data_IF_875968868333
#
_entry.id   IF_875968868333
#
_cell.length_a   1.000
_cell.length_b   1.000
_cell.length_c   1.000
_cell.angle_alpha   90.00
_cell.angle_beta   90.00
_cell.angle_gamma   90.00
#
_symmetry.space_group_name_H-M   'P 1'
#
loop_
_entity.id
_entity.type
_entity.pdbx_description
1 polymer ?
#
# COMPACT_ATOMS: atom_id res chain seq x y z
N UNK A 1 18.78 9.28 50.47
CA UNK A 1 19.67 7.73 49.28
C UNK A 1 20.74 8.77 49.39
N UNK A 2 21.86 7.58 48.93
CA UNK A 2 23.00 8.22 48.92
C UNK A 2 23.67 8.47 47.22
N UNK A 3 24.05 9.39 46.45
CA UNK A 3 23.91 9.57 44.95
C UNK A 3 24.78 8.46 44.31
N UNK A 4 26.01 7.70 45.89
CA UNK A 4 26.73 7.49 44.97
C UNK A 4 26.86 5.60 44.62
N UNK A 5 25.48 5.12 45.37
CA UNK A 5 24.75 4.19 45.35
C UNK A 5 24.35 3.56 43.61
N UNK A 6 23.98 4.64 42.84
CA UNK A 6 23.27 5.00 41.28
C UNK A 6 24.42 5.30 40.74
N UNK A 7 25.34 5.91 40.58
CA UNK A 7 26.74 5.45 40.19
C UNK A 7 27.28 4.53 39.72
N UNK A 8 27.93 3.74 40.45
CA UNK A 8 28.55 2.64 40.99
C UNK A 8 27.43 1.04 40.54
N UNK A 9 26.73 1.56 39.38
CA UNK A 9 25.18 0.63 38.56
C UNK A 9 26.34 0.29 37.57
N UNK A 10 26.84 -1.25 37.39
CA UNK A 10 27.92 -1.42 36.14
C UNK A 10 26.71 -1.77 35.20
N UNK A 11 25.56 -2.12 35.39
CA UNK A 11 24.30 -2.17 34.02
C UNK A 11 24.17 -1.14 33.35
N UNK A 12 24.29 0.19 33.85
CA UNK A 12 24.28 1.31 33.15
C UNK A 12 25.42 2.32 32.70
N UNK A 13 26.56 1.95 33.78
CA UNK A 13 27.77 2.66 33.70
C UNK A 13 28.78 1.50 33.52
N UNK A 14 28.64 0.20 33.51
CA UNK A 14 29.92 -0.47 33.29
C UNK A 14 31.07 -0.85 34.69
N UNK A 15 31.91 -2.23 34.22
CA UNK A 15 32.21 -2.47 35.41
C UNK A 15 33.72 -1.41 35.83
N UNK A 16 33.77 -0.96 34.13
CA UNK A 16 35.07 -0.50 34.83
C UNK A 16 34.83 1.54 35.06
N UNK A 17 33.86 2.05 34.88
CA UNK A 17 33.21 3.39 35.51
C UNK A 17 33.43 3.74 36.82
N UNK A 18 35.05 4.85 36.68
CA UNK A 18 35.31 4.86 38.51
C UNK A 18 34.67 6.55 38.11
N UNK A 19 34.14 7.25 38.55
CA UNK A 19 34.03 8.67 38.50
C UNK A 19 34.98 8.85 39.20
N UNK A 20 35.81 10.11 39.08
CA UNK A 20 36.66 11.10 39.80
C UNK A 20 36.05 12.32 40.74
N UNK A 21 36.75 12.58 41.58
CA UNK A 21 35.88 13.68 42.92
C UNK A 21 36.08 14.92 42.16
N UNK A 22 34.24 15.38 42.41
CA UNK A 22 33.86 16.32 41.63
C UNK A 22 33.09 16.45 40.07
N UNK A 23 33.63 15.31 39.36
CA UNK A 23 32.77 14.93 38.23
C UNK A 23 31.43 14.89 38.16
N UNK A 24 30.27 15.52 37.55
CA UNK A 24 28.79 15.19 37.30
C UNK A 24 28.33 14.57 36.75
N UNK A 25 27.52 13.16 36.08
CA UNK A 25 28.12 12.26 35.39
C UNK A 25 26.34 12.33 35.31
N UNK A 26 25.79 12.69 34.07
CA UNK A 26 24.43 12.70 34.19
C UNK A 26 23.73 11.09 32.86
N UNK A 27 22.81 9.87 33.98
CA UNK A 27 22.58 9.01 33.38
C UNK A 27 21.17 9.51 32.16
N UNK A 28 21.64 9.50 30.84
CA UNK A 28 20.27 9.84 30.41
C UNK A 28 19.49 8.14 29.72
N UNK A 29 18.83 7.60 30.78
CA UNK A 29 17.91 7.05 30.01
C UNK A 29 16.58 7.18 29.27
N UNK A 30 17.07 6.96 27.67
CA UNK A 30 15.61 7.44 27.05
C UNK A 30 14.64 6.19 27.43
N UNK A 31 13.68 6.28 27.70
CA UNK A 31 12.24 5.24 27.64
C UNK A 31 12.79 3.83 26.52
N UNK A 32 12.95 2.81 26.51
CA UNK A 32 12.84 1.75 25.26
C UNK A 32 11.68 2.63 24.65
N UNK A 33 11.97 3.54 23.46
CA UNK A 33 10.68 3.30 22.63
C UNK A 33 10.79 2.24 21.94
N UNK A 34 9.27 1.80 21.88
CA UNK A 34 8.56 0.78 21.08
C UNK A 34 9.88 1.09 19.76
N UNK A 35 10.81 0.13 19.35
CA UNK A 35 11.53 -0.29 18.02
C UNK A 35 10.53 -0.92 17.36
N UNK A 36 9.24 -0.58 16.88
CA UNK A 36 8.12 -1.59 16.33
C UNK A 36 9.12 -2.42 14.91
N UNK A 37 8.38 -3.46 14.43
CA UNK A 37 8.73 -3.76 13.51
C UNK A 37 9.37 -3.02 12.79
N UNK A 38 10.96 -3.20 11.75
CA UNK A 38 10.71 -2.85 10.85
C UNK A 38 10.73 -3.94 9.54
N UNK A 39 10.65 -3.24 8.93
CA UNK A 39 10.68 -4.12 7.41
C UNK A 39 11.65 -2.55 6.26
N UNK A 40 12.33 -3.35 5.69
CA UNK A 40 12.94 -2.77 4.31
C UNK A 40 11.65 -2.89 3.13
N UNK A 41 12.05 -1.58 2.50
CA UNK A 41 11.24 -1.13 1.31
C UNK A 41 11.35 -2.85 0.17
N UNK A 42 12.63 -2.36 -0.03
CA UNK A 42 12.86 -3.64 -0.97
C UNK A 42 12.42 -5.26 -0.34
N UNK A 43 12.00 -5.49 0.63
CA UNK A 43 11.35 -6.89 1.28
C UNK A 43 10.20 -7.00 0.52
N UNK A 44 9.71 -5.76 -0.05
CA UNK A 44 8.41 -6.08 -0.71
C UNK A 44 8.31 -5.66 -1.87
N UNK A 45 9.22 -4.45 -2.26
CA UNK A 45 9.11 -3.62 -3.57
C UNK A 45 9.87 -3.37 -4.40
N UNK A 46 10.30 -4.26 -5.81
CA UNK A 46 11.66 -4.17 -6.79
C UNK A 46 11.60 -2.80 -6.89
N UNK A 47 12.35 -2.12 -6.48
CA UNK A 47 12.99 -0.81 -7.42
C UNK A 47 12.84 -0.99 -8.99
N UNK A 48 12.33 -1.45 -9.86
CA UNK A 48 12.40 -1.33 -11.29
C UNK A 48 10.79 -1.90 -12.29
N UNK A 49 10.30 -0.67 -12.64
CA UNK A 49 9.50 -0.39 -13.53
C UNK A 49 9.90 -1.49 -14.57
N UNK A 50 9.02 -1.83 -15.28
CA UNK A 50 9.20 -2.76 -16.58
C UNK A 50 8.24 -2.35 -17.31
N UNK A 51 8.81 -3.10 -18.88
CA UNK A 51 8.23 -2.55 -19.77
C UNK A 51 7.41 -4.18 -20.65
N UNK A 52 6.77 -4.71 -21.28
CA UNK A 52 6.32 -5.74 -22.35
C UNK A 52 5.87 -4.87 -23.61
N UNK A 53 5.97 -5.13 -24.61
CA UNK A 53 5.66 -4.98 -25.75
C UNK A 53 4.68 -6.47 -26.05
N UNK A 54 3.68 -6.15 -26.40
CA UNK A 54 2.61 -6.99 -26.88
C UNK A 54 2.36 -6.92 -28.42
N UNK A 55 2.57 -7.68 -29.27
CA UNK A 55 1.85 -7.83 -30.85
C UNK A 55 0.66 -8.12 -30.66
N UNK A 56 -0.27 -7.13 -31.05
CA UNK A 56 -1.47 -6.90 -31.86
C UNK A 56 -1.50 -7.56 -33.16
N UNK A 57 -2.41 -8.80 -33.45
CA UNK A 57 -1.86 -9.54 -34.70
C UNK A 57 -2.29 -8.82 -36.17
N UNK A 58 -1.25 -9.26 -37.00
CA UNK A 58 -1.17 -9.38 -38.30
C UNK A 58 -1.53 -7.96 -39.34
N UNK A 59 -2.40 -7.41 -39.01
CA UNK A 59 -3.01 -5.42 -39.82
C UNK A 59 -1.92 -4.77 -39.73
N UNK A 60 -0.67 -4.87 -40.34
CA UNK A 60 0.22 -3.39 -40.29
C UNK A 60 0.00 -2.30 -39.37
N UNK A 61 -1.29 -1.91 -39.03
CA UNK A 61 -1.56 -0.66 -39.15
C UNK A 61 -1.78 -0.82 -37.54
N UNK A 62 -1.83 -1.73 -36.32
CA UNK A 62 -2.09 -1.03 -35.06
C UNK A 62 -0.76 -0.90 -34.34
N UNK A 63 -0.88 -0.17 -34.00
CA UNK A 63 0.92 0.45 -32.92
C UNK A 63 0.77 -0.94 -31.91
N UNK A 64 2.16 -1.35 -31.51
CA UNK A 64 2.16 -2.04 -30.46
C UNK A 64 1.93 -1.67 -29.02
N UNK A 65 1.53 -2.34 -28.26
CA UNK A 65 1.16 -2.42 -26.91
C UNK A 65 1.94 -2.41 -26.09
N UNK A 66 1.80 -1.14 -25.33
CA UNK A 66 3.30 -1.17 -24.26
C UNK A 66 2.50 -1.78 -22.73
N UNK A 67 2.71 -2.22 -22.56
CA UNK A 67 2.41 -2.82 -21.16
C UNK A 67 3.35 -2.67 -20.01
N UNK A 68 2.82 -1.73 -18.86
CA UNK A 68 3.89 -1.59 -18.11
C UNK A 68 3.42 -1.85 -17.01
N UNK A 69 4.36 -2.34 -16.03
CA UNK A 69 4.34 -3.09 -14.63
C UNK A 69 5.49 -2.89 -13.77
N UNK A 70 5.34 -3.38 -12.50
CA UNK A 70 6.72 -3.68 -11.54
C UNK A 70 6.09 -5.15 -10.69
N UNK A 71 7.36 -5.88 -10.05
CA UNK A 71 7.34 -7.20 -9.49
C UNK A 71 7.18 -6.77 -7.87
N UNK A 72 6.57 -7.83 -7.31
CA UNK A 72 6.72 -7.75 -5.85
C UNK A 72 7.67 -8.23 -5.25
N UNK A 73 8.49 -8.28 -4.62
CA UNK A 73 9.43 -9.17 -3.65
C UNK A 73 8.57 -9.87 -2.43
N UNK A 74 7.83 -9.37 -1.86
CA UNK A 74 7.02 -9.98 -0.73
C UNK A 74 5.72 -8.79 -1.10
N UNK A 75 5.33 -8.97 0.53
CA UNK A 75 3.79 -8.15 0.27
C UNK A 75 3.89 -7.39 1.97
N UNK A 76 3.14 -6.32 1.82
CA UNK A 76 2.71 -6.19 3.38
C UNK A 76 2.10 -6.28 3.76
N UNK A 77 1.43 -6.33 4.69
CA UNK A 77 -0.29 -6.95 5.05
C UNK A 77 -1.22 -6.64 4.54
N UNK A 78 -2.26 -7.03 3.69
CA UNK A 78 -3.48 -7.59 2.94
C UNK A 78 -4.11 -8.24 3.66
N UNK A 79 -5.25 -7.36 3.08
CA UNK A 79 -6.80 -8.58 3.60
C UNK A 79 -6.40 -10.37 2.89
N UNK A 80 -5.95 -10.01 1.67
CA UNK A 80 -6.15 -11.30 0.45
C UNK A 80 -4.93 -10.93 0.03
N UNK A 81 -3.62 -11.51 0.56
CA UNK A 81 -2.38 -10.87 -0.57
C UNK A 81 -2.61 -11.74 -1.88
N UNK A 82 -2.71 -12.80 -1.99
CA UNK A 82 -2.68 -13.45 -3.36
C UNK A 82 -1.05 -13.48 -3.92
N UNK A 83 -0.25 -13.68 -3.00
CA UNK A 83 1.13 -13.61 -3.10
C UNK A 83 2.13 -14.43 -4.43
N UNK A 84 1.21 -15.59 -5.11
CA UNK A 84 1.80 -15.75 -6.16
C UNK A 84 2.11 -14.94 -7.78
N UNK A 85 0.51 -14.09 -7.41
CA UNK A 85 0.72 -13.09 -8.40
C UNK A 85 1.88 -12.01 -8.12
N UNK A 86 2.74 -11.98 -8.37
CA UNK A 86 3.83 -10.48 -7.84
C UNK A 86 3.89 -9.50 -8.62
N UNK A 87 2.79 -9.86 -9.87
CA UNK A 87 3.30 -8.88 -10.89
C UNK A 87 2.26 -7.75 -10.76
N UNK A 88 2.07 -6.44 -10.80
CA UNK A 88 1.52 -5.30 -10.65
C UNK A 88 1.61 -4.56 -12.04
N UNK A 89 0.72 -4.40 -12.67
CA UNK A 89 0.37 -4.18 -14.09
C UNK A 89 -0.17 -2.45 -14.15
N UNK A 90 0.37 -1.77 -14.68
CA UNK A 90 -0.60 -0.32 -14.81
C UNK A 90 -1.24 -0.13 -16.11
N UNK A 91 -2.57 -0.07 -15.23
CA UNK A 91 -4.00 0.26 -15.84
C UNK A 91 -4.34 1.02 -16.24
N UNK A 92 -4.67 1.38 -17.77
CA UNK A 92 -5.43 2.55 -17.91
C UNK A 92 -6.40 3.28 -17.07
N UNK A 93 -6.95 2.98 -16.07
CA UNK A 93 -7.73 3.32 -15.02
C UNK A 93 -6.89 3.40 -14.10
N UNK A 94 -5.42 3.17 -13.85
CA UNK A 94 -4.49 3.59 -12.70
C UNK A 94 -4.01 5.33 -13.31
N UNK A 95 -4.03 4.82 -14.70
CA UNK A 95 -3.36 6.49 -15.11
C UNK A 95 -3.98 7.76 -14.80
N UNK A 96 -5.32 7.49 -14.82
CA UNK A 96 -6.27 8.38 -14.58
C UNK A 96 -6.78 8.69 -13.50
N UNK A 97 -7.01 7.57 -12.47
CA UNK A 97 -7.38 7.52 -11.00
C UNK A 97 -5.98 7.99 -10.23
N UNK A 98 -5.14 7.89 -10.08
CA UNK A 98 -3.93 8.09 -10.04
C UNK A 98 -3.37 9.33 -9.36
N UNK A 99 -3.12 10.30 -10.57
CA UNK A 99 -3.27 11.35 -10.75
C UNK A 99 -4.22 12.40 -10.12
N UNK A 100 -5.38 11.96 -10.40
CA UNK A 100 -7.11 12.70 -9.65
C UNK A 100 -6.44 12.41 -8.43
N UNK A 101 -5.82 11.32 -7.70
CA UNK A 101 -5.93 11.23 -5.89
C UNK A 101 -4.31 12.17 -5.92
N UNK A 102 -3.33 12.65 -6.35
CA UNK A 102 -2.16 12.99 -5.90
C UNK A 102 -2.22 14.48 -5.97
N UNK A 103 -3.26 14.99 -7.45
CA UNK A 103 -3.96 16.91 -7.77
C UNK A 103 -4.87 16.72 -6.47
N UNK A 104 -5.76 15.89 -5.82
CA UNK A 104 -6.71 16.08 -4.69
C UNK A 104 -5.24 16.69 -3.10
N UNK A 105 -4.27 15.55 -3.42
CA UNK A 105 -3.56 15.19 -2.23
C UNK A 105 -2.46 16.67 -2.36
N UNK A 106 -2.72 17.00 -2.99
CA UNK A 106 -1.42 18.76 -3.74
C UNK A 106 -2.21 19.73 -2.97
N UNK A 107 -3.46 19.54 -3.09
CA UNK A 107 -4.27 20.73 -3.04
C UNK A 107 -4.33 20.87 -1.53
N UNK A 108 -4.92 19.59 -0.79
CA UNK A 108 -4.85 19.70 0.82
C UNK A 108 -3.53 19.36 1.57
N UNK A 109 -2.45 19.23 1.27
CA UNK A 109 -1.72 19.36 1.62
C UNK A 109 -0.98 21.00 1.76
N UNK A 110 -1.35 21.67 0.56
CA UNK A 110 -0.73 22.95 0.81
C UNK A 110 -1.19 23.26 2.57
N UNK A 111 -0.43 24.45 2.53
CA UNK A 111 -0.69 25.19 3.47
C UNK A 111 -1.75 26.14 3.56
N UNK A 112 -1.89 26.98 2.62
CA UNK A 112 -2.98 28.25 2.56
C UNK A 112 -4.56 27.59 2.65
N UNK A 113 -4.75 26.44 2.00
CA UNK A 113 -5.71 25.79 1.79
C UNK A 113 -6.34 24.46 2.57
N UNK A 114 -5.28 24.44 3.45
CA UNK A 114 -4.64 22.59 4.04
C UNK A 114 -6.10 22.40 5.45
N UNK A 115 -6.56 21.39 5.31
CA UNK A 115 -7.64 20.88 5.90
C UNK A 115 -7.51 19.07 5.91
N UNK A 116 -8.50 18.40 6.09
CA UNK A 116 -8.34 17.11 6.44
C UNK A 116 -8.91 16.91 4.83
N UNK A 117 -8.70 15.75 4.37
CA UNK A 117 -9.30 15.30 2.91
C UNK A 117 -9.82 13.87 2.76
N UNK A 118 -10.75 13.39 3.05
CA UNK A 118 -11.38 11.87 2.92
C UNK A 118 -11.28 11.29 1.21
N UNK A 119 -10.61 10.57 0.73
CA UNK A 119 -10.70 9.64 -0.87
C UNK A 119 -11.58 8.27 -0.76
N UNK A 120 -11.89 7.80 -1.27
CA UNK A 120 -12.23 6.57 -1.57
C UNK A 120 -12.19 5.97 -3.04
N UNK A 121 -11.73 4.88 -2.96
CA UNK A 121 -11.33 4.47 -3.94
C UNK A 121 -12.06 2.86 -3.79
N UNK A 122 -13.29 2.45 -4.56
CA UNK A 122 -13.86 1.54 -4.89
C UNK A 122 -14.02 0.98 -6.32
N UNK A 123 -14.85 -0.30 -6.11
CA UNK A 123 -15.39 -0.95 -7.15
C UNK A 123 -15.76 -2.65 -6.62
N UNK A 124 -16.17 -3.11 -7.66
CA UNK A 124 -16.24 -4.66 -7.42
C UNK A 124 -15.36 -5.37 -6.77
N UNK A 125 -15.74 -6.32 -5.84
CA UNK A 125 -15.16 -7.29 -5.44
C UNK A 125 -14.14 -8.55 -5.90
N UNK A 126 -13.14 -8.03 -5.83
CA UNK A 126 -11.84 -8.82 -6.52
C UNK A 126 -11.94 -8.35 -8.27
N UNK A 127 -11.80 -7.12 -7.84
CA UNK A 127 -11.61 -5.79 -9.55
C UNK A 127 -10.15 -5.97 -9.34
N UNK A 128 -9.16 -5.70 -7.98
CA UNK A 128 -7.81 -5.15 -7.90
C UNK A 128 -7.98 -4.00 -7.04
N UNK A 129 -8.63 -3.80 -6.27
CA UNK A 129 -8.73 -2.49 -4.90
C UNK A 129 -6.69 -2.65 -4.62
N UNK A 130 -6.27 -3.93 -4.06
CA UNK A 130 -5.47 -4.21 -2.77
C UNK A 130 -4.28 -3.88 -3.46
N UNK A 131 -4.39 -4.47 -5.56
CA UNK A 131 -3.12 -3.95 -6.49
C UNK A 131 -3.02 -2.83 -6.68
N UNK A 132 -4.56 -1.67 -6.65
CA UNK A 132 -3.91 -0.70 -6.97
C UNK A 132 -3.59 0.30 -5.66
N UNK A 133 -3.85 0.02 -4.25
CA UNK A 133 -3.07 0.38 -3.26
C UNK A 133 -1.55 0.17 -3.40
N UNK A 134 -1.19 -1.26 -3.32
CA UNK A 134 0.52 -1.68 -3.92
C UNK A 134 0.88 -0.26 -4.64
N UNK A 135 -0.26 -0.11 -6.02
CA UNK A 135 0.50 0.89 -7.34
C UNK A 135 0.58 2.10 -6.22
N UNK A 136 0.05 2.29 -5.58
CA UNK A 136 -0.08 3.99 -4.54
C UNK A 136 1.19 4.06 -4.18
N UNK A 137 1.73 3.02 -3.19
CA UNK A 137 2.85 2.91 -2.30
C UNK A 137 3.61 3.09 -2.90
N UNK A 138 4.24 1.83 -3.76
CA UNK A 138 5.39 2.11 -4.99
C UNK A 138 5.61 3.75 -5.63
N UNK A 139 4.85 4.10 -6.26
CA UNK A 139 4.77 5.26 -6.58
C UNK A 139 4.98 6.65 -5.35
N UNK A 140 4.42 6.26 -4.48
CA UNK A 140 4.53 7.81 -3.23
C UNK A 140 6.40 7.36 -2.40
N UNK A 141 6.72 5.98 -2.66
CA UNK A 141 7.99 5.74 -1.78
C UNK A 141 9.27 6.10 -2.78
N UNK A 142 8.83 5.83 -4.15
CA UNK A 142 10.32 6.02 -5.29
C UNK A 142 10.12 6.82 -6.14
N UNK A 143 9.07 7.92 -5.75
CA UNK A 143 8.34 8.93 -6.45
C UNK A 143 8.85 8.94 -8.04
N UNK A 144 8.54 8.01 -8.55
CA UNK A 144 8.81 7.61 -10.14
C UNK A 144 7.01 7.96 -10.71
N UNK A 145 6.42 8.98 -10.15
CA UNK A 145 5.38 9.82 -11.20
C UNK A 145 5.95 11.58 -11.16
N UNK A 146 5.24 11.96 -11.82
CA UNK A 146 5.55 13.44 -11.45
C UNK A 146 4.68 14.10 -10.27
N UNK A 147 3.25 13.92 -10.78
CA UNK A 147 2.23 13.85 -9.39
C UNK A 147 2.88 14.06 -8.37
N UNK A 148 3.51 12.72 -7.85
CA UNK A 148 4.35 12.63 -6.37
C UNK A 148 5.52 13.48 -6.12
N UNK A 149 6.23 13.70 -6.92
CA UNK A 149 7.54 14.73 -7.14
C UNK A 149 7.35 15.90 -6.91
N UNK A 150 5.82 16.34 -7.74
CA UNK A 150 5.59 17.63 -6.97
C UNK A 150 4.66 18.11 -5.83
N UNK A 151 4.38 16.82 -4.98
CA UNK A 151 3.75 16.64 -4.04
C UNK A 151 4.19 17.70 -2.79
N UNK A 152 3.85 18.27 -1.72
CA UNK A 152 4.51 18.89 -0.02
C UNK A 152 5.32 17.47 0.13
N UNK A 153 6.55 18.08 1.60
CA UNK A 153 6.64 16.97 2.06
C UNK A 153 5.50 16.48 3.02
N UNK A 154 5.18 15.19 3.02
CA UNK A 154 4.24 14.34 3.91
C UNK A 154 5.08 13.07 4.36
N UNK A 155 4.19 12.79 5.64
CA UNK A 155 4.82 11.28 5.97
C UNK A 155 3.73 10.84 5.78
N UNK A 156 3.87 9.09 5.08
CA UNK A 156 3.20 7.87 4.37
C UNK A 156 2.70 6.80 5.57
N UNK A 157 1.66 6.93 6.01
CA UNK A 157 1.10 5.91 6.90
C UNK A 157 0.46 4.03 6.15
N UNK A 158 0.97 3.07 6.31
CA UNK A 158 -0.14 2.67 5.30
C UNK A 158 -0.85 1.82 6.88
N UNK A 159 -2.06 1.38 6.86
CA UNK A 159 -2.99 1.17 7.43
C UNK A 159 -3.71 -0.18 6.95
N UNK A 160 -3.66 -1.30 7.93
CA UNK A 160 -4.88 -2.73 7.89
C UNK A 160 -5.13 -2.94 8.97
N UNK A 161 -6.54 -2.74 8.96
CA UNK A 161 -7.01 -3.22 10.06
C UNK A 161 -6.54 -2.36 11.65
N UNK A 162 -6.54 -3.15 12.56
CA UNK A 162 -5.65 -2.15 14.10
C UNK A 162 -3.94 -2.10 13.23
N UNK A 163 -3.45 -2.32 12.51
CA UNK A 163 -1.53 -2.36 12.06
C UNK A 163 -1.89 -1.30 11.39
N UNK A 164 -0.14 -0.08 11.44
CA UNK A 164 -0.16 0.81 11.11
C UNK A 164 1.32 1.13 10.24
N UNK A 165 1.90 1.45 9.79
CA UNK A 165 3.39 1.49 9.41
C UNK A 165 3.22 2.72 8.68
N UNK A 166 4.42 3.52 8.95
CA UNK A 166 5.19 4.48 8.65
C UNK A 166 6.03 4.33 7.79
N UNK A 167 6.53 4.83 7.01
CA UNK A 167 7.46 4.77 6.06
C UNK A 167 8.75 6.07 6.16
N UNK A 168 9.71 5.29 6.57
CA UNK A 168 11.04 6.68 6.30
C UNK A 168 11.66 6.43 5.55
N UNK A 169 11.63 7.82 4.78
CA UNK A 169 12.25 7.65 3.51
C UNK A 169 13.75 7.58 3.64
N UNK A 170 14.12 8.07 4.65
CA UNK A 170 16.00 8.50 4.99
C UNK A 170 16.51 6.99 5.11
N UNK A 171 15.65 5.93 5.95
CA UNK A 171 16.81 4.50 6.03
C UNK A 171 15.46 3.51 5.40
N UNK A 172 14.67 3.70 4.11
CA UNK A 172 14.12 2.97 3.10
C UNK A 172 13.10 1.98 4.16
N UNK A 173 12.45 2.26 5.46
CA UNK A 173 11.98 1.22 6.18
C UNK A 173 10.51 1.97 6.35
N UNK A 174 9.22 0.53 6.52
CA UNK A 174 8.51 0.95 7.11
C UNK A 174 8.51 0.11 8.65
N UNK A 175 8.02 1.08 9.51
CA UNK A 175 8.41 0.90 10.64
C UNK A 175 7.08 0.55 11.56
N UNK A 176 6.47 -0.43 11.83
CA UNK A 176 5.13 -0.40 12.39
C UNK A 176 4.88 0.59 13.97
N UNK A 177 3.88 0.97 14.27
CA UNK A 177 3.46 1.90 15.05
C UNK A 177 2.71 1.48 15.82
N UNK A 178 2.79 2.19 17.30
CA UNK A 178 2.09 1.99 18.53
C UNK A 178 0.79 2.95 19.06
N UNK A 179 0.01 2.81 19.25
CA UNK A 179 -0.98 3.41 19.59
C UNK A 179 -1.00 4.94 19.95
N UNK A 180 0.51 5.81 20.97
CA UNK A 180 0.77 6.37 20.77
C UNK A 180 1.57 7.45 19.81
N UNK A 181 1.73 6.84 18.55
CA UNK A 181 2.42 6.82 17.94
C UNK A 181 1.19 7.45 16.44
N UNK A 182 0.80 6.52 16.63
CA UNK A 182 -0.62 6.61 16.03
C UNK A 182 -1.50 8.31 16.17
N UNK A 183 -1.66 7.74 17.32
CA UNK A 183 -2.46 9.06 18.30
C UNK A 183 -1.56 10.73 17.75
N UNK A 184 -0.66 10.86 17.51
CA UNK A 184 0.18 11.97 17.12
C UNK A 184 0.04 12.16 15.61
N UNK A 185 0.83 11.09 14.91
CA UNK A 185 0.17 10.95 13.56
C UNK A 185 -1.49 11.70 13.17
N UNK A 186 -2.18 11.14 13.97
CA UNK A 186 -3.82 11.64 13.62
C UNK A 186 -3.99 13.06 13.59
N UNK A 187 -3.07 13.99 14.66
CA UNK A 187 -3.37 15.08 14.60
C UNK A 187 -2.26 16.08 13.57
N UNK A 188 -1.82 15.33 12.62
CA UNK A 188 -0.65 15.74 11.82
C UNK A 188 -1.33 16.01 10.31
N UNK A 189 -1.62 17.45 9.30
CA UNK A 189 -2.32 18.08 8.55
C UNK A 189 -1.00 17.71 7.22
N UNK A 190 0.10 17.16 7.34
CA UNK A 190 1.07 16.27 6.42
C UNK A 190 1.10 15.00 6.61
N UNK A 191 0.04 14.57 6.51
CA UNK A 191 0.06 12.75 6.61
C UNK A 191 -1.03 12.38 5.03
N UNK A 192 -0.14 11.08 4.27
CA UNK A 192 -0.72 10.65 3.59
C UNK A 192 -1.20 9.42 4.11
N UNK A 193 -2.59 8.99 4.44
CA UNK A 193 -2.88 7.45 4.87
C UNK A 193 -3.17 6.55 3.94
N UNK A 194 -2.77 5.73 3.76
CA UNK A 194 -3.66 4.82 2.79
C UNK A 194 -4.33 3.61 3.41
N UNK A 195 -5.66 3.09 3.39
CA UNK A 195 -6.07 2.28 3.92
C UNK A 195 -6.51 0.86 2.96
N UNK A 196 -6.18 -0.33 3.34
CA UNK A 196 -6.37 -1.62 2.58
C UNK A 196 -7.70 -2.06 3.55
N UNK A 197 -9.07 -2.12 2.81
CA UNK A 197 -10.10 -3.01 3.02
C UNK A 197 -10.88 -1.96 4.10
N UNK A 198 -10.33 -2.20 5.70
CA UNK A 198 -10.68 -2.08 7.22
C UNK A 198 -9.97 -1.03 7.60
N UNK A 199 -10.27 -0.39 9.04
CA UNK A 199 -10.06 -0.05 9.62
C UNK A 199 -10.28 0.05 10.80
N UNK A 200 -9.40 0.30 12.42
CA UNK A 200 -10.39 0.58 13.47
C UNK A 200 -10.16 2.09 13.52
N UNK A 201 -9.61 2.78 12.91
CA UNK A 201 -9.87 4.06 13.11
C UNK A 201 -10.11 4.53 11.63
N UNK A 202 -11.00 4.83 10.92
CA UNK A 202 -11.54 5.33 9.79
C UNK A 202 -11.06 6.78 10.28
N UNK A 203 -12.03 7.46 11.04
CA UNK A 203 -12.43 8.64 11.40
C UNK A 203 -11.42 9.18 12.12
N UNK A 204 -11.01 10.73 12.47
CA UNK A 204 -10.42 11.35 12.91
C UNK A 204 -8.84 11.81 12.44
N UNK A 205 -8.65 11.52 11.67
CA UNK A 205 -7.39 11.98 10.98
C UNK A 205 -7.35 13.53 10.30
N UNK A 206 -6.10 14.08 10.65
CA UNK A 206 -6.05 15.62 10.42
C UNK A 206 -5.78 15.63 8.88
N UNK A 207 -5.23 14.60 8.48
CA UNK A 207 -4.26 14.53 7.09
C UNK A 207 -5.21 13.60 6.06
N UNK A 208 -4.57 13.50 5.02
CA UNK A 208 -5.16 12.71 4.10
C UNK A 208 -5.29 11.09 4.10
N UNK A 209 -6.33 11.09 4.09
CA UNK A 209 -7.20 9.50 3.94
C UNK A 209 -7.65 8.97 2.91
N UNK A 210 -7.10 7.86 2.45
CA UNK A 210 -7.17 7.01 0.95
C UNK A 210 -7.89 5.92 1.25
N UNK A 211 -8.92 5.28 1.20
CA UNK A 211 -9.65 4.44 1.67
C UNK A 211 -9.67 3.54 0.21
N UNK A 212 -9.28 1.97 0.19
CA UNK A 212 -9.32 1.48 -0.85
C UNK A 212 -10.05 -0.03 -0.21
N UNK A 213 -11.48 -0.15 -0.82
CA UNK A 213 -12.89 -0.56 -0.44
C UNK A 213 -13.84 -1.30 -1.06
N UNK A 214 -14.38 -2.28 -0.59
CA UNK A 214 -15.41 -2.72 -1.43
C UNK A 214 -16.94 -1.99 -1.33
N UNK A 215 -17.52 -1.35 -1.98
CA UNK A 215 -19.17 -0.99 -1.23
C UNK A 215 -19.53 -1.55 -0.22
N UNK A 216 -19.96 -1.04 0.66
CA UNK A 216 -20.59 -1.17 2.19
C UNK A 216 -19.72 -2.17 3.16
N UNK A 217 -18.26 -1.60 3.16
CA UNK A 217 -17.11 -1.59 4.32
C UNK A 217 -17.85 -0.84 5.55
N UNK A 218 -18.06 -1.38 6.39
CA UNK A 218 -18.33 -0.89 7.90
C UNK A 218 -17.36 0.69 7.97
N UNK A 219 -18.53 1.60 8.65
CA UNK A 219 -18.11 2.52 9.02
C UNK A 219 -17.49 3.62 7.83
N UNK A 220 -18.16 3.45 6.35
CA UNK A 220 -17.58 3.94 5.03
C UNK A 220 -18.09 5.50 4.98
N UNK A 221 -19.81 5.46 5.87
CA UNK A 221 -20.51 6.48 5.46
C UNK A 221 -19.71 7.70 6.36
N UNK A 222 -19.33 7.90 7.93
CA UNK A 222 -18.32 7.93 8.43
C UNK A 222 -17.24 8.80 8.11
N UNK A 223 -16.69 7.81 7.39
CA UNK A 223 -15.64 8.28 6.68
C UNK A 223 -15.92 9.16 4.92
N UNK A 224 -17.01 8.97 4.46
CA UNK A 224 -17.47 9.79 3.81
C UNK A 224 -18.47 11.59 3.90
N UNK A 225 -18.42 11.80 4.93
CA UNK A 225 -18.97 12.98 5.51
C UNK A 225 -18.20 14.00 4.55
N UNK A 226 -19.01 15.36 4.46
CA UNK A 226 -18.83 16.63 3.75
C UNK A 226 -17.33 16.36 2.61
N UNK A 227 -17.15 16.62 1.50
CA UNK A 227 -16.20 16.92 0.38
C UNK A 227 -15.57 15.59 0.06
N UNK A 228 -16.24 14.12 0.39
CA UNK A 228 -15.31 13.21 0.14
C UNK A 228 -15.22 12.60 -1.98
N UNK A 229 -13.88 12.46 -2.08
CA UNK A 229 -14.29 12.04 -3.60
C UNK A 229 -13.89 10.77 -3.43
N UNK A 230 -14.80 10.46 -4.53
CA UNK A 230 -15.18 8.81 -4.76
C UNK A 230 -14.74 8.34 -6.49
N UNK A 231 -13.70 7.44 -6.27
CA UNK A 231 -12.96 7.08 -7.75
C UNK A 231 -13.69 5.42 -7.47
N UNK A 232 -14.19 5.17 -8.71
CA UNK A 232 -14.58 3.64 -9.01
C UNK A 232 -13.32 3.06 -10.33
N UNK A 233 -13.43 1.80 -9.33
CA UNK A 233 -12.36 1.37 -10.56
C UNK A 233 -13.11 0.76 -11.38
N UNK A 234 -12.88 0.69 -12.91
CA UNK A 234 -13.62 0.01 -13.85
C UNK A 234 -13.46 -1.55 -13.58
N UNK A 235 -14.03 -2.49 -14.35
CA UNK A 235 -13.93 -4.12 -15.03
C UNK A 235 -12.73 -3.89 -15.67
N UNK A 236 -12.11 -4.46 -15.98
CA UNK A 236 -10.71 -5.46 -16.88
C UNK A 236 -11.74 -5.33 -18.33
N UNK A 237 -10.59 -5.16 -18.96
CA UNK A 237 -11.00 -5.35 -20.64
C UNK A 237 -10.55 -6.77 -20.79
N UNK A 238 -11.18 -7.05 -21.84
CA UNK A 238 -10.85 -8.83 -22.29
C UNK A 238 -8.94 -8.50 -22.40
N UNK A 239 -8.63 -7.32 -22.92
CA UNK A 239 -7.36 -6.92 -23.58
C UNK A 239 -5.89 -6.72 -22.28
N UNK A 240 -7.18 -6.01 -20.99
CA UNK A 240 -5.79 -5.92 -20.07
C UNK A 240 -5.83 -7.54 -19.33
N UNK A 241 -6.85 -8.10 -19.27
CA UNK A 241 -6.82 -9.45 -18.55
C UNK A 241 -5.78 -10.07 -19.18
N UNK A 242 -5.46 -10.32 -20.76
CA UNK A 242 -5.05 -10.68 -21.70
C UNK A 242 -3.43 -10.32 -21.91
N UNK A 243 -3.08 -9.49 -21.51
CA UNK A 243 -1.61 -8.80 -21.45
C UNK A 243 -1.37 -9.27 -20.02
N UNK A 244 -2.21 -9.54 -18.90
CA UNK A 244 -1.99 -9.83 -17.55
C UNK A 244 -1.78 -11.10 -17.53
N UNK A 245 -2.47 -11.93 -18.19
CA UNK A 245 -2.32 -13.47 -18.51
C UNK A 245 -1.00 -14.03 -19.28
N UNK A 246 -0.62 -13.04 -20.05
CA UNK A 246 0.87 -13.25 -20.96
C UNK A 246 2.06 -12.81 -19.80
N UNK A 247 2.14 -12.42 -18.66
CA UNK A 247 2.87 -11.89 -18.02
C UNK A 247 3.20 -12.69 -16.26
N UNK A 248 1.83 -13.82 -16.43
CA UNK A 248 1.91 -14.86 -15.23
C UNK A 248 2.96 -15.64 -15.26
N UNK A 249 3.11 -16.71 -14.63
CA UNK A 249 4.00 -17.54 -14.73
C UNK A 249 3.35 -18.89 -14.89
N UNK A 250 3.96 -19.78 -15.89
CA UNK A 250 3.52 -20.82 -16.81
C UNK A 250 2.27 -21.86 -15.85
N UNK A 251 2.78 -21.79 -14.49
CA UNK A 251 1.88 -22.39 -13.65
C UNK A 251 0.16 -21.90 -13.59
N UNK A 252 -0.01 -20.41 -13.78
CA UNK A 252 -0.88 -19.74 -13.21
C UNK A 252 -1.34 -18.85 -14.66
N UNK A 253 -0.69 -19.25 -15.74
CA UNK A 253 -1.07 -18.81 -16.64
C UNK A 253 -2.30 -19.80 -17.62
N UNK A 254 -3.76 -19.02 -17.93
CA UNK A 254 -4.33 -19.80 -18.62
C UNK A 254 -4.27 -19.95 -20.14
N UNK A 255 -4.38 -20.92 -20.92
CA UNK A 255 -4.86 -21.23 -22.27
C UNK A 255 -5.82 -20.60 -22.70
N UNK A 256 -5.93 -19.83 -23.88
CA UNK A 256 -6.75 -18.91 -24.70
C UNK A 256 -7.59 -19.45 -24.32
N UNK A 257 -8.41 -20.46 -24.62
CA UNK A 257 -9.85 -21.34 -24.59
C UNK A 257 -10.23 -20.98 -23.18
N UNK A 258 -9.69 -21.54 -22.12
CA UNK A 258 -10.25 -21.76 -20.80
C UNK A 258 -10.42 -19.77 -20.31
N UNK A 259 -9.35 -18.75 -20.60
CA UNK A 259 -9.44 -17.61 -20.17
C UNK A 259 -10.20 -17.07 -21.08
N UNK A 260 -11.11 -17.25 -22.41
CA UNK A 260 -12.00 -16.66 -22.99
C UNK A 260 -13.40 -17.32 -21.90
N UNK A 261 -13.08 -18.41 -22.28
CA UNK A 261 -14.52 -18.63 -21.56
C UNK A 261 -15.04 -18.60 -20.03
N UNK A 262 -13.91 -18.29 -19.33
CA UNK A 262 -13.94 -17.63 -17.80
C UNK A 262 -14.08 -15.95 -18.05
N UNK A 263 -13.55 -15.42 -19.02
CA UNK A 263 -14.02 -14.12 -19.17
C UNK A 263 -15.34 -13.64 -19.71
N UNK A 264 -15.92 -14.88 -20.69
CA UNK A 264 -17.53 -14.57 -20.87
C UNK A 264 -18.35 -14.89 -19.67
N UNK A 265 -18.07 -15.81 -18.82
CA UNK A 265 -18.32 -16.58 -17.67
C UNK A 265 -18.78 -15.18 -16.58
N UNK A 266 -17.47 -14.31 -16.23
CA UNK A 266 -17.16 -13.72 -15.13
C UNK A 266 -17.32 -12.32 -15.08
N UNK A 267 -17.01 -12.33 -16.89
CA UNK A 267 -16.61 -10.71 -17.08
C UNK A 267 -15.40 -10.39 -16.49
N UNK A 268 -14.88 -9.02 -16.72
CA UNK A 268 -13.50 -8.11 -16.39
C UNK A 268 -13.07 -8.25 -14.98
N UNK A 269 -13.84 -8.96 -14.07
CA UNK A 269 -13.06 -9.33 -12.63
C UNK A 269 -11.89 -10.44 -12.53
N UNK A 270 -10.88 -10.23 -12.34
CA UNK A 270 -9.41 -11.02 -12.50
C UNK A 270 -9.86 -11.87 -11.48
N UNK A 271 -9.92 -11.75 -9.82
CA UNK A 271 -10.16 -12.41 -9.14
C UNK A 271 -10.80 -13.65 -9.52
N UNK A 272 -11.90 -13.62 -10.47
CA UNK A 272 -12.44 -14.72 -11.13
C UNK A 272 -12.35 -15.44 -11.78
N UNK A 273 -11.30 -14.82 -12.72
CA UNK A 273 -10.98 -15.17 -14.27
C UNK A 273 -9.81 -16.12 -13.85
N UNK A 274 -8.66 -15.44 -13.05
CA UNK A 274 -7.31 -16.13 -12.38
C UNK A 274 -7.51 -17.32 -11.15
N UNK A 275 -8.86 -17.67 -11.12
CA UNK A 275 -8.92 -18.44 -9.93
C UNK A 275 -8.62 -20.13 -10.04
N UNK A 276 -7.34 -20.05 -9.34
CA UNK A 276 -7.44 -21.50 -9.28
C UNK A 276 -8.39 -22.37 -8.83
N UNK A 277 -9.14 -23.05 -9.05
CA UNK A 277 -9.91 -24.30 -9.53
C UNK A 277 -8.72 -25.42 -8.82
N UNK A 278 -8.85 -25.84 -6.96
CA UNK A 278 -8.40 -27.24 -7.00
C UNK A 278 -9.32 -28.18 -7.36
N UNK A 279 -9.11 -29.03 -8.59
CA UNK A 279 -9.70 -29.82 -9.18
C UNK A 279 -10.51 -31.15 -7.85
N UNK A 280 -10.01 -31.09 -6.48
CA UNK A 280 -10.83 -31.35 -6.11
C UNK A 280 -12.21 -31.22 -5.34
N UNK A 281 -12.56 -29.75 -6.07
CA UNK A 281 -14.22 -29.37 -5.62
C UNK A 281 -15.09 -30.20 -6.68
N UNK A 282 -14.97 -30.51 -7.93
CA UNK A 282 -15.89 -30.95 -9.08
C UNK A 282 -16.12 -32.32 -8.47
N UNK A 283 -15.25 -32.83 -7.58
CA UNK A 283 -15.75 -34.77 -7.67
C UNK A 283 -16.79 -34.65 -6.54
N UNK A 284 -16.89 -33.69 -5.26
CA UNK A 284 -18.25 -33.26 -4.23
C UNK A 284 -19.70 -32.83 -4.95
N UNK A 285 -19.64 -32.16 -6.59
CA UNK A 285 -20.86 -32.11 -6.38
C UNK A 285 -22.14 -33.24 -7.56
N UNK A 286 -21.07 -34.15 -7.66
CA UNK A 286 -21.90 -35.40 -8.20
C UNK A 286 -21.99 -36.81 -7.20
N UNK A 287 -22.77 -36.01 -6.33
CA UNK A 287 -23.79 -37.42 -5.31
C UNK A 287 -25.05 -36.80 -5.33
#
# INVERSE_FOLDING_TARGET
MDPLLWIKNAKYFGESFHPDEGQIHVLVVTPAQFMGKRTRSDEWFIDQIRTKKNRVNVDDDEPDRITTYFEMAGFPPLAHPKTRFTKIVERDAYVVIFPELMNNAKLFLDKDTGGDCSMVVTGNPGIGKSRFYMYCIFHLIFRTKVEVKELPSFELVLNFDESYLKFNAESQEFIELDDADVSLLQKENRVIRLIEGTSSKLVGWQGISILFASPGVEGIQNFSNVDTFRYIMPIWTLEELREYNSLLQDDLKLSDDVFISRFNKFGGIPRFVFTQMSVKKLQSCNM
#
